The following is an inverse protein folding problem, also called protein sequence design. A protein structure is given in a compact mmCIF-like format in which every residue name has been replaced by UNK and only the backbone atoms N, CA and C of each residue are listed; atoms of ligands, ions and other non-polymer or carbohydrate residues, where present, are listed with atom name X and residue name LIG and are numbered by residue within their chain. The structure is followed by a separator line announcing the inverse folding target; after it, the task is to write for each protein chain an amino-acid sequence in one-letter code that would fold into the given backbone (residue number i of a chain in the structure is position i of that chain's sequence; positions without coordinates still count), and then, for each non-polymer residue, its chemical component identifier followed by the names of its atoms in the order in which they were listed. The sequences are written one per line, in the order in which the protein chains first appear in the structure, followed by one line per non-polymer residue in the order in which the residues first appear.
data_IF_422754424769
#
_entry.id   IF_422754424769
#
_cell.length_a   1.000
_cell.length_b   1.000
_cell.length_c   1.000
_cell.angle_alpha   90.00
_cell.angle_beta   90.00
_cell.angle_gamma   90.00
#
_symmetry.space_group_name_H-M   'P 1'
#
loop_
_entity.id
_entity.type
_entity.pdbx_description
1 polymer ?
#
# COMPACT_ATOMS: atom_id res chain seq x y z
N UNK A 1 -11.20 -41.39 -7.39
CA UNK A 1 -11.30 -41.02 -6.31
C UNK A 1 -12.63 -39.98 -7.03
N UNK A 2 -13.85 -39.98 -6.68
CA UNK A 2 -14.90 -38.55 -7.16
C UNK A 2 -14.36 -37.04 -6.12
N UNK A 3 -13.91 -36.22 -7.10
CA UNK A 3 -13.48 -35.05 -6.39
C UNK A 3 -14.72 -34.61 -5.45
N UNK A 4 -14.35 -34.03 -4.03
CA UNK A 4 -15.45 -33.59 -3.62
C UNK A 4 -15.30 -32.00 -4.20
N UNK A 5 -17.27 -31.65 -4.18
CA UNK A 5 -16.95 -30.46 -5.21
C UNK A 5 -16.55 -29.49 -4.13
N UNK A 6 -15.62 -28.37 -4.99
CA UNK A 6 -14.61 -27.55 -3.77
C UNK A 6 -16.11 -26.71 -3.41
N UNK A 7 -16.16 -26.70 -2.24
CA UNK A 7 -17.38 -25.75 -1.79
C UNK A 7 -16.17 -24.15 -1.34
N UNK A 8 -17.08 -23.30 -2.15
CA UNK A 8 -15.99 -21.74 -2.17
C UNK A 8 -16.60 -21.69 -0.48
N UNK A 9 -15.43 -20.83 0.07
CA UNK A 9 -15.22 -20.53 1.25
C UNK A 9 -17.00 -18.83 1.46
N UNK A 10 -17.36 -19.31 2.46
CA UNK A 10 -18.73 -18.09 2.49
C UNK A 10 -18.63 -17.04 2.52
N UNK A 11 -18.91 -16.09 1.51
CA UNK A 11 -18.49 -14.91 1.57
C UNK A 11 -19.98 -13.99 2.16
N UNK A 12 -19.49 -12.93 3.17
CA UNK A 12 -20.47 -12.52 3.86
C UNK A 12 -20.36 -11.29 3.59
N UNK A 13 -21.85 -10.97 3.35
CA UNK A 13 -22.01 -9.27 3.55
C UNK A 13 -21.97 -8.78 4.00
N UNK A 14 -21.04 -7.04 3.57
CA UNK A 14 -20.72 -5.76 4.07
C UNK A 14 -21.36 -5.18 4.04
N UNK A 15 -21.40 -3.83 5.37
CA UNK A 15 -21.76 -2.41 5.24
C UNK A 15 -20.85 -1.55 4.03
N UNK A 16 -21.68 -0.44 3.47
CA UNK A 16 -20.48 0.27 2.03
C UNK A 16 -19.58 1.37 3.60
N UNK A 17 -19.64 1.40 4.84
CA UNK A 17 -18.42 2.44 5.67
C UNK A 17 -17.50 1.03 6.12
N UNK A 18 -17.90 -0.48 5.96
CA UNK A 18 -16.79 -1.44 6.14
C UNK A 18 -15.16 -1.01 6.05
N UNK A 19 -14.92 -0.49 4.46
CA UNK A 19 -13.91 -0.15 4.20
C UNK A 19 -12.67 0.69 5.36
N UNK A 20 -13.55 1.97 5.17
CA UNK A 20 -13.40 2.97 6.70
C UNK A 20 -12.87 2.15 8.16
N UNK A 21 -13.47 1.20 8.76
CA UNK A 21 -13.48 0.52 9.86
C UNK A 21 -11.95 -0.43 9.60
N UNK A 22 -11.72 -0.74 8.09
CA UNK A 22 -10.57 -1.95 7.63
C UNK A 22 -9.16 -0.65 7.73
N UNK A 23 -9.61 0.70 7.47
CA UNK A 23 -8.64 1.60 7.45
C UNK A 23 -8.21 2.12 9.12
N UNK A 24 -9.00 2.17 9.62
CA UNK A 24 -8.84 2.48 11.02
C UNK A 24 -8.08 1.19 11.89
N UNK A 25 -8.77 -0.16 11.98
CA UNK A 25 -7.83 -0.91 12.37
C UNK A 25 -6.44 -1.35 11.81
N UNK A 26 -6.05 -0.77 10.71
CA UNK A 26 -5.08 -1.10 9.65
C UNK A 26 -4.15 0.26 10.59
N UNK A 27 -4.98 1.46 11.26
CA UNK A 27 -3.82 2.04 11.33
C UNK A 27 -3.44 1.58 12.70
N UNK A 28 -4.48 1.22 13.35
CA UNK A 28 -4.19 0.66 14.80
C UNK A 28 -2.83 -0.20 15.30
N UNK A 29 -3.44 -1.37 13.90
CA UNK A 29 -2.11 -2.57 14.09
C UNK A 29 -0.88 -1.86 13.59
N UNK A 30 -0.40 -0.66 12.76
CA UNK A 30 1.00 -0.39 12.40
C UNK A 30 1.35 0.85 14.00
N UNK A 31 0.05 1.50 14.21
CA UNK A 31 0.75 2.10 15.87
C UNK A 31 1.18 1.04 16.66
N UNK A 32 0.55 0.06 16.80
CA UNK A 32 1.19 -1.48 17.50
C UNK A 32 3.35 -1.86 16.92
N UNK A 33 3.25 -2.16 15.55
CA UNK A 33 4.26 -2.97 15.62
C UNK A 33 5.05 -1.53 14.41
N UNK A 34 5.33 -0.20 15.24
CA UNK A 34 5.73 0.72 14.19
C UNK A 34 6.78 0.70 13.07
N UNK A 35 7.76 0.22 14.32
CA UNK A 35 9.12 -0.13 13.67
C UNK A 35 9.06 -1.40 12.13
N UNK A 36 8.08 -2.26 12.58
CA UNK A 36 8.61 -3.50 11.72
C UNK A 36 7.84 -2.42 10.14
N UNK A 37 6.51 -1.69 10.37
CA UNK A 37 5.61 -1.34 9.68
C UNK A 37 6.53 -0.15 8.80
N UNK A 38 6.95 0.79 9.62
CA UNK A 38 8.06 1.63 8.97
C UNK A 38 9.41 1.15 7.92
N UNK A 39 9.75 0.13 8.41
CA UNK A 39 10.64 -0.43 7.82
C UNK A 39 10.52 -0.99 6.56
N UNK A 40 9.06 -1.83 6.80
CA UNK A 40 9.22 -2.07 5.17
C UNK A 40 8.88 -1.03 4.12
N UNK A 41 7.37 -0.31 4.59
CA UNK A 41 8.07 1.14 3.82
C UNK A 41 8.78 1.82 3.55
N UNK A 42 9.71 1.83 3.84
CA UNK A 42 11.60 2.42 3.19
C UNK A 42 11.70 1.47 3.20
N UNK A 43 11.81 0.09 2.88
CA UNK A 43 12.34 -0.87 1.58
C UNK A 43 11.41 -0.83 0.42
N UNK A 44 10.65 -0.20 0.35
CA UNK A 44 9.74 -0.37 -0.72
C UNK A 44 9.65 1.00 -1.79
N UNK A 45 9.89 2.14 -0.77
CA UNK A 45 10.32 3.54 -1.13
C UNK A 45 12.05 3.58 -1.89
N UNK A 46 12.62 2.98 -1.03
CA UNK A 46 14.56 3.13 -1.41
C UNK A 46 14.24 1.99 -2.78
N UNK A 47 13.03 1.17 -2.84
CA UNK A 47 13.76 -0.08 -4.27
C UNK A 47 13.04 0.61 -5.10
N UNK A 48 11.24 1.92 -5.23
CA UNK A 48 11.07 2.58 -5.74
C UNK A 48 12.01 3.68 -6.49
N UNK A 49 12.42 4.18 -5.79
CA UNK A 49 13.70 5.25 -5.72
C UNK A 49 14.67 4.54 -6.57
N UNK A 50 15.29 3.41 -6.79
CA UNK A 50 16.35 3.11 -7.32
C UNK A 50 15.74 2.76 -8.71
N UNK A 51 14.38 2.26 -8.65
CA UNK A 51 13.92 1.97 -9.51
C UNK A 51 13.82 3.19 -10.81
N UNK A 52 13.32 4.28 -10.04
CA UNK A 52 13.30 5.90 -11.07
C UNK A 52 14.47 6.31 -11.13
N UNK A 53 15.89 5.86 -10.06
CA UNK A 53 17.14 6.46 -10.12
C UNK A 53 17.62 6.00 -11.47
N UNK A 54 17.71 4.57 -11.58
CA UNK A 54 18.09 3.91 -13.24
C UNK A 54 17.51 4.26 -14.17
N UNK A 55 16.63 4.03 -14.46
CA UNK A 55 15.44 3.87 -15.30
C UNK A 55 14.74 5.31 -15.98
N UNK A 56 14.47 6.46 -15.58
CA UNK A 56 14.02 7.83 -15.62
C UNK A 56 14.27 7.84 -16.62
N UNK A 57 15.71 7.82 -17.40
CA UNK A 57 15.36 8.16 -18.67
C UNK A 57 15.17 7.37 -19.53
N UNK A 58 14.99 5.84 -19.21
CA UNK A 58 14.56 4.43 -20.27
C UNK A 58 12.93 4.01 -20.20
N UNK A 59 12.00 5.40 -20.42
CA UNK A 59 10.39 4.58 -20.89
C UNK A 59 9.99 2.93 -20.37
N UNK A 60 11.16 2.47 -21.52
CA UNK A 60 10.16 0.80 -21.44
C UNK A 60 11.53 0.10 -20.03
N UNK A 61 12.12 0.82 -19.85
CA UNK A 61 12.91 -0.39 -18.65
C UNK A 61 12.32 0.23 -17.82
N UNK A 62 11.68 1.78 -17.58
CA UNK A 62 11.12 2.12 -15.99
C UNK A 62 9.69 1.42 -16.14
N UNK A 63 8.85 0.98 -17.32
CA UNK A 63 7.76 -0.11 -17.22
C UNK A 63 7.61 -0.94 -17.31
N UNK A 64 8.92 -1.92 -17.22
CA UNK A 64 9.06 -3.08 -16.93
C UNK A 64 9.79 -3.17 -15.95
N UNK A 65 10.53 -2.54 -15.03
CA UNK A 65 10.83 -2.34 -13.29
C UNK A 65 9.69 -2.15 -12.50
N UNK A 66 9.01 -1.25 -12.77
CA UNK A 66 7.63 -1.32 -12.04
C UNK A 66 6.65 -2.61 -12.17
N UNK A 67 6.77 -3.01 -13.53
CA UNK A 67 6.14 -4.76 -13.74
C UNK A 67 6.79 -5.67 -12.91
N UNK A 68 7.78 -5.43 -12.84
CA UNK A 68 8.61 -6.60 -11.80
C UNK A 68 8.44 -6.26 -10.36
N UNK A 69 8.63 -4.94 -10.13
CA UNK A 69 8.18 -4.54 -8.56
C UNK A 69 6.73 -5.59 -8.09
N UNK A 70 5.52 -5.26 -9.09
CA UNK A 70 4.92 -5.72 -8.93
C UNK A 70 4.52 -7.53 -8.41
N UNK A 71 5.63 -7.86 -9.00
CA UNK A 71 5.95 -9.31 -8.20
C UNK A 71 6.08 -9.51 -6.61
N UNK A 72 7.44 -8.79 -6.40
CA UNK A 72 7.53 -8.37 -4.95
C UNK A 72 6.32 -8.13 -3.81
N UNK A 73 5.52 -7.37 -4.60
CA UNK A 73 4.39 -6.44 -3.87
C UNK A 73 3.49 -7.72 -2.79
N UNK A 74 3.64 -8.86 -3.31
CA UNK A 74 2.44 -9.59 -2.82
C UNK A 74 3.17 -10.10 -1.57
N UNK A 75 4.82 -10.80 -1.99
CA UNK A 75 5.47 -10.84 -0.47
C UNK A 75 5.50 -10.17 0.06
N UNK A 76 5.75 -9.06 -0.18
CA UNK A 76 6.08 -7.89 1.15
C UNK A 76 4.28 -7.67 1.81
N UNK A 77 3.62 -7.55 0.97
CA UNK A 77 2.24 -7.99 2.15
C UNK A 77 2.00 -8.56 2.76
N UNK A 78 2.72 -9.54 2.34
CA UNK A 78 2.54 -11.19 3.12
C UNK A 78 3.14 -10.97 4.33
N UNK A 79 4.11 -10.33 4.41
CA UNK A 79 5.18 -10.21 5.94
C UNK A 79 3.92 -9.45 6.79
N UNK A 80 3.58 -8.04 6.05
CA UNK A 80 2.69 -7.56 6.77
C UNK A 80 1.37 -7.85 7.37
N UNK A 81 1.06 -8.77 6.33
CA UNK A 81 -0.64 -9.80 7.10
C UNK A 81 0.25 -10.90 8.16
N UNK A 82 1.39 -11.11 7.81
CA UNK A 82 1.77 -12.25 8.89
C UNK A 82 1.69 -11.64 10.36
N UNK A 83 2.19 -10.26 10.15
CA UNK A 83 2.29 -9.46 11.62
C UNK A 83 0.87 -9.02 12.05
N UNK A 84 0.44 -8.70 11.31
CA UNK A 84 -1.77 -8.58 11.50
C UNK A 84 -2.22 -9.84 12.30
N UNK A 85 -2.05 -11.18 11.43
CA UNK A 85 -2.09 -12.04 11.89
C UNK A 85 -1.92 -12.46 13.09
N UNK A 86 -0.86 -12.95 13.12
CA UNK A 86 0.13 -12.85 14.65
C UNK A 86 -0.45 -12.27 16.03
N UNK A 87 -0.64 -10.72 15.52
CA UNK A 87 -1.45 -9.44 16.06
C UNK A 87 -2.45 -10.25 17.14
N UNK A 88 -3.55 -10.54 15.92
CA UNK A 88 -4.71 -11.32 16.29
C UNK A 88 -4.87 -12.41 16.89
N UNK A 89 -4.08 -13.28 16.78
CA UNK A 89 -3.70 -14.54 17.72
C UNK A 89 -3.48 -14.22 18.82
N UNK A 90 -2.62 -13.08 19.30
CA UNK A 90 -2.12 -12.58 20.75
C UNK A 90 -0.65 -13.08 20.93
N UNK A 91 0.07 -13.83 19.27
CA UNK A 91 1.20 -13.62 19.40
C UNK A 91 2.24 -12.74 19.01
N UNK A 92 3.53 -12.88 19.30
CA UNK A 92 4.43 -12.00 19.69
C UNK A 92 5.13 -11.59 18.23
N UNK A 93 4.38 -10.57 17.96
CA UNK A 93 4.60 -9.25 16.34
C UNK A 93 6.01 -9.21 16.39
N UNK A 94 6.83 -9.69 15.76
CA UNK A 94 8.65 -10.05 15.62
C UNK A 94 9.02 -10.09 14.65
N UNK A 95 10.38 -9.77 14.33
CA UNK A 95 10.84 -10.01 12.96
C UNK A 95 11.27 -11.29 13.00
N UNK A 96 11.25 -11.97 13.80
CA UNK A 96 11.52 -13.77 13.54
C UNK A 96 10.04 -14.32 13.12
N UNK A 97 8.95 -13.67 13.19
CA UNK A 97 7.48 -13.95 12.20
C UNK A 97 7.95 -13.82 10.98
N UNK A 98 8.00 -13.09 10.25
CA UNK A 98 8.80 -12.36 9.04
C UNK A 98 9.83 -13.20 8.67
N UNK A 99 10.80 -13.15 9.26
CA UNK A 99 12.04 -13.98 9.07
C UNK A 99 11.73 -15.68 9.24
N UNK A 100 10.66 -15.95 9.66
CA UNK A 100 10.42 -17.94 9.87
C UNK A 100 9.40 -17.85 8.88
N UNK A 101 8.42 -16.56 8.32
CA UNK A 101 7.49 -16.51 7.03
C UNK A 101 8.40 -16.51 5.62
N UNK A 102 9.73 -15.73 5.83
CA UNK A 102 10.88 -15.77 4.70
C UNK A 102 11.27 -17.41 4.74
N UNK A 103 11.99 -17.64 5.82
CA UNK A 103 12.52 -18.69 5.65
C UNK A 103 12.20 -20.32 5.73
N UNK A 104 11.03 -20.81 6.12
CA UNK A 104 10.53 -21.14 6.42
C UNK A 104 9.81 -21.83 4.45
N UNK A 105 9.80 -20.67 3.57
CA UNK A 105 9.85 -20.41 2.39
C UNK A 105 11.20 -20.94 1.70
N UNK A 106 12.09 -21.70 2.29
CA UNK A 106 13.73 -22.22 1.85
C UNK A 106 13.99 -23.37 2.61
N UNK A 107 13.93 -23.20 3.54
CA UNK A 107 14.05 -24.54 4.48
C UNK A 107 13.12 -25.69 4.73
N UNK A 108 11.77 -25.74 4.21
CA UNK A 108 10.60 -26.82 4.69
C UNK A 108 10.72 -27.75 3.79
N UNK A 109 11.12 -29.06 3.80
CA UNK A 109 11.52 -30.17 3.35
C UNK A 109 10.14 -30.59 2.59
N UNK A 110 11.19 -31.11 1.19
CA UNK A 110 10.84 -32.47 0.60
C UNK A 110 9.67 -32.92 0.18
N UNK A 111 8.79 -33.13 1.04
CA UNK A 111 6.91 -34.17 0.47
C UNK A 111 6.08 -33.44 1.56
N UNK A 112 5.25 -32.12 2.34
CA UNK A 112 4.30 -32.28 2.99
C UNK A 112 3.69 -30.87 2.28
N UNK A 113 3.96 -29.84 2.08
CA UNK A 113 3.23 -28.73 1.22
C UNK A 113 3.83 -28.21 0.08
N UNK A 114 4.05 -29.09 -0.64
CA UNK A 114 4.42 -28.53 -2.09
C UNK A 114 3.51 -27.99 -2.92
N UNK A 115 1.73 -27.42 -2.42
CA UNK A 115 0.92 -26.63 -3.78
C UNK A 115 0.85 -24.86 -2.75
N UNK A 116 1.16 -24.67 -1.80
CA UNK A 116 0.45 -23.77 -1.41
C UNK A 116 1.89 -22.43 -1.52
N UNK A 117 3.48 -22.76 -1.53
CA UNK A 117 4.37 -21.88 -1.85
C UNK A 117 3.98 -21.76 -3.28
N UNK A 118 4.25 -22.67 -3.99
CA UNK A 118 3.88 -22.00 -5.67
C UNK A 118 2.44 -21.52 -5.85
N UNK A 119 1.46 -21.62 -4.77
CA UNK A 119 0.25 -20.66 -5.36
C UNK A 119 0.13 -18.97 -5.36
N UNK A 120 1.40 -18.68 -4.20
CA UNK A 120 1.43 -16.82 -4.20
C UNK A 120 1.91 -16.52 -5.38
N UNK A 121 3.36 -17.34 -5.73
CA UNK A 121 4.13 -17.34 -6.86
C UNK A 121 3.35 -17.17 -8.15
N UNK A 122 2.64 -18.31 -8.40
CA UNK A 122 1.95 -17.74 -9.78
C UNK A 122 0.98 -16.61 -9.52
N UNK A 123 0.66 -16.53 -8.36
CA UNK A 123 0.02 -14.99 -7.66
C UNK A 123 0.64 -14.16 -8.49
N UNK A 124 1.50 -13.73 -8.39
CA UNK A 124 2.55 -12.84 -8.31
C UNK A 124 2.94 -13.03 -10.00
N UNK A 125 2.82 -13.85 -10.73
CA UNK A 125 3.33 -13.96 -11.97
C UNK A 125 2.22 -13.64 -12.91
N UNK A 126 1.19 -14.37 -12.07
CA UNK A 126 -0.46 -13.78 -12.74
C UNK A 126 -0.19 -11.96 -12.68
N UNK A 127 -0.02 -11.33 -11.50
CA UNK A 127 -0.05 -10.07 -11.55
C UNK A 127 0.66 -9.45 -12.40
N UNK A 128 2.31 -9.71 -12.37
CA UNK A 128 3.10 -9.49 -13.63
C UNK A 128 2.94 -9.40 -14.98
N UNK A 129 2.34 -10.68 -15.28
CA UNK A 129 1.52 -10.64 -16.68
C UNK A 129 0.20 -9.83 -17.10
N UNK A 130 -0.26 -9.37 -15.65
CA UNK A 130 -1.45 -8.44 -16.13
C UNK A 130 -1.26 -6.99 -16.25
N UNK A 131 0.15 -6.56 -15.63
CA UNK A 131 1.18 -5.79 -15.85
C UNK A 131 1.45 -5.61 -16.63
N UNK A 132 2.32 -6.19 -17.21
CA UNK A 132 2.96 -6.44 -18.73
C UNK A 132 1.78 -5.98 -19.82
N UNK A 133 0.74 -7.08 -19.35
CA UNK A 133 -0.55 -6.73 -20.58
C UNK A 133 -1.17 -5.10 -20.41
N UNK A 134 -0.99 -4.49 -19.09
CA UNK A 134 -1.16 -2.92 -19.00
C UNK A 134 -0.18 -2.07 -20.04
N UNK A 135 0.58 -2.39 -19.52
CA UNK A 135 2.16 -1.87 -20.18
C UNK A 135 2.37 -1.95 -21.72
N UNK A 136 1.59 -2.88 -22.18
CA UNK A 136 1.59 -2.99 -23.51
C UNK A 136 0.70 -2.98 -24.14
N UNK A 137 -0.75 -2.92 -23.45
CA UNK A 137 -1.69 -2.39 -24.61
C UNK A 137 -1.64 -0.68 -24.08
N UNK A 138 -1.24 -0.12 -23.00
CA UNK A 138 -1.25 1.18 -22.81
C UNK A 138 -0.23 1.88 -24.00
N UNK A 139 1.02 1.17 -24.22
CA UNK A 139 1.94 1.85 -25.02
C UNK A 139 1.28 1.69 -26.40
N UNK A 140 0.41 0.60 -26.73
CA UNK A 140 0.05 0.32 -28.01
C UNK A 140 -0.97 1.71 -28.53
N UNK A 141 -1.82 1.84 -27.59
CA UNK A 141 -2.73 2.40 -27.16
C UNK A 141 -1.58 4.32 -27.59
N UNK A 142 -0.95 4.40 -26.94
CA UNK A 142 -0.40 6.00 -27.37
C UNK A 142 0.68 5.94 -28.48
N UNK A 143 1.27 4.63 -28.80
CA UNK A 143 2.18 4.82 -30.30
C UNK A 143 0.90 4.93 -31.43
N UNK A 144 -0.07 4.03 -31.54
CA UNK A 144 -1.31 4.25 -32.48
C UNK A 144 -1.71 5.32 -32.81
N UNK A 145 -1.89 6.23 -31.67
CA UNK A 145 -2.93 6.96 -31.41
C UNK A 145 -2.20 8.75 -31.13
N UNK A 146 -1.33 8.85 -30.72
CA UNK A 146 -0.88 9.91 -30.20
C UNK A 146 0.09 10.77 -31.28
N UNK A 147 -0.24 11.66 -31.62
CA UNK A 147 0.11 12.64 -33.00
C UNK A 147 1.66 12.98 -33.13
N UNK A 148 2.51 12.71 -31.96
CA UNK A 148 3.57 12.68 -31.75
C UNK A 148 4.55 11.49 -31.14
N UNK A 149 5.45 10.99 -31.77
CA UNK A 149 6.06 9.91 -30.90
C UNK A 149 6.94 10.49 -29.41
N UNK A 150 6.50 9.40 -28.56
CA UNK A 150 6.86 9.44 -27.24
C UNK A 150 7.77 8.98 -26.66
N UNK A 151 9.03 9.49 -26.45
CA UNK A 151 10.13 8.95 -26.33
C UNK A 151 10.50 9.10 -24.86
N UNK A 152 10.35 10.23 -23.81
CA UNK A 152 10.12 9.92 -22.48
C UNK A 152 8.77 10.14 -21.43
N UNK A 153 9.14 9.75 -20.30
CA UNK A 153 8.30 10.24 -19.67
C UNK A 153 7.29 11.46 -19.24
N UNK A 154 8.08 12.61 -20.01
CA UNK A 154 7.96 14.36 -19.87
C UNK A 154 6.94 14.34 -21.06
N UNK A 155 7.46 13.52 -22.02
CA UNK A 155 6.70 13.69 -23.23
C UNK A 155 4.75 13.36 -23.35
N UNK A 156 4.75 12.17 -22.33
CA UNK A 156 3.47 11.42 -22.29
C UNK A 156 2.84 12.71 -21.41
N UNK A 157 3.24 13.56 -20.54
CA UNK A 157 2.48 14.29 -19.48
C UNK A 157 1.77 15.54 -20.04
N UNK A 158 3.26 16.32 -21.31
CA UNK A 158 3.19 17.13 -21.82
C UNK A 158 2.03 17.06 -22.77
N UNK A 159 1.74 15.46 -23.47
CA UNK A 159 1.57 15.71 -24.97
C UNK A 159 -0.47 14.63 -24.47
N UNK A 160 -0.36 13.75 -23.77
CA UNK A 160 -1.48 13.18 -23.37
C UNK A 160 -1.82 13.64 -22.44
N UNK A 161 -1.08 13.70 -20.80
CA UNK A 161 -2.27 13.87 -19.72
C UNK A 161 -2.42 15.67 -19.88
N UNK A 162 -1.30 16.50 -19.58
CA UNK A 162 -1.48 17.64 -19.57
C UNK A 162 -1.89 18.40 -21.34
N UNK A 163 -2.44 17.45 -22.49
CA UNK A 163 -3.06 18.07 -23.73
C UNK A 163 -4.30 18.71 -23.53
N UNK A 164 -4.45 19.66 -24.01
CA UNK A 164 -5.82 21.12 -23.41
C UNK A 164 -6.90 20.85 -24.67
N UNK A 165 -6.33 19.22 -25.77
CA UNK A 165 -7.27 18.83 -26.89
C UNK A 165 -6.80 17.43 -27.21
N UNK A 166 -8.16 17.16 -26.66
CA UNK A 166 -7.35 15.13 -26.74
C UNK A 166 -8.58 13.93 -26.07
N UNK A 167 -8.89 13.18 -26.44
CA UNK A 167 -9.78 12.20 -25.92
C UNK A 167 -9.04 11.14 -25.94
N UNK A 168 -7.63 11.05 -25.57
CA UNK A 168 -6.36 9.68 -25.92
C UNK A 168 -6.61 9.84 -23.97
N UNK A 169 -6.42 11.07 -23.23
CA UNK A 169 -6.58 10.64 -22.16
C UNK A 169 -7.43 9.96 -20.95
N UNK A 170 -8.49 10.32 -21.77
CA UNK A 170 -9.98 9.61 -21.55
C UNK A 170 -10.02 8.39 -21.53
N UNK A 171 -9.44 7.84 -22.93
CA UNK A 171 -9.82 6.53 -23.11
C UNK A 171 -8.40 5.89 -22.57
N UNK A 172 -7.28 6.25 -22.18
CA UNK A 172 -5.98 5.41 -21.65
C UNK A 172 -6.62 5.50 -19.96
N UNK A 173 -7.40 6.27 -19.71
CA UNK A 173 -7.21 6.09 -18.24
C UNK A 173 -9.18 5.38 -18.01
N UNK A 174 -10.28 5.25 -19.08
CA UNK A 174 -10.94 3.84 -19.35
C UNK A 174 -10.54 2.36 -19.55
N UNK A 175 -9.15 2.36 -20.57
CA UNK A 175 -8.40 1.31 -20.68
C UNK A 175 -7.94 0.92 -19.30
N UNK A 176 -7.44 1.70 -18.79
CA UNK A 176 -7.16 1.39 -17.47
C UNK A 176 -7.99 1.08 -16.03
N UNK A 177 -9.17 1.58 -15.89
CA UNK A 177 -10.23 1.50 -15.57
C UNK A 177 -10.91 -0.56 -15.84
N UNK A 178 -10.84 -0.39 -17.11
CA UNK A 178 -11.48 -1.64 -17.73
C UNK A 178 -10.32 -2.76 -17.42
N UNK A 179 -9.27 -2.60 -17.15
CA UNK A 179 -8.28 -3.95 -16.87
C UNK A 179 -8.05 -3.46 -15.59
N UNK A 180 -8.16 -3.04 -14.78
CA UNK A 180 -7.55 -2.85 -13.43
C UNK A 180 -9.01 -3.66 -12.88
N UNK A 181 -10.07 -3.53 -13.15
CA UNK A 181 -11.37 -3.79 -12.58
C UNK A 181 -11.13 -5.37 -12.28
N UNK A 182 -11.05 -6.42 -13.37
CA UNK A 182 -11.19 -8.06 -13.01
C UNK A 182 -9.44 -8.28 -11.93
N UNK A 183 -8.60 -7.13 -12.36
CA UNK A 183 -6.99 -7.51 -11.25
C UNK A 183 -7.19 -7.59 -9.98
N UNK A 184 -8.44 -6.13 -9.21
CA UNK A 184 -8.91 -5.62 -8.43
C UNK A 184 -9.59 -7.27 -7.95
N UNK A 185 -10.98 -7.60 -8.40
CA UNK A 185 -11.51 -8.64 -7.87
C UNK A 185 -10.83 -9.69 -8.01
N UNK A 186 -10.05 -10.28 -8.40
CA UNK A 186 -9.44 -11.34 -8.76
C UNK A 186 -7.96 -11.69 -7.29
N UNK A 187 -7.94 -10.40 -6.72
CA UNK A 187 -6.51 -9.41 -6.25
C UNK A 187 -7.37 -9.69 -4.64
N UNK A 188 -8.21 -8.61 -4.03
CA UNK A 188 -8.82 -8.28 -3.30
C UNK A 188 -8.93 -8.82 -1.57
N UNK A 189 -9.38 -9.91 -2.13
CA UNK A 189 -9.59 -11.19 -0.91
C UNK A 189 -8.58 -12.72 -1.21
N UNK A 190 -7.89 -12.49 -2.25
CA UNK A 190 -7.02 -13.86 -2.87
C UNK A 190 -6.06 -14.11 -1.47
N UNK A 191 -5.31 -13.08 -1.69
CA UNK A 191 -3.77 -12.86 -0.82
C UNK A 191 -3.94 -13.64 0.69
N UNK A 192 -4.92 -12.76 1.37
CA UNK A 192 -5.13 -13.23 3.05
C UNK A 192 -5.79 -14.88 2.75
N UNK A 193 -6.59 -15.29 2.30
CA UNK A 193 -7.46 -16.47 1.43
C UNK A 193 -6.32 -17.87 1.50
N UNK A 194 -5.34 -17.30 0.71
CA UNK A 194 -4.02 -18.37 0.30
C UNK A 194 -3.51 -18.45 1.13
N UNK A 195 -3.07 -17.54 2.33
CA UNK A 195 -1.97 -17.37 3.23
C UNK A 195 -3.02 -18.04 4.40
N UNK A 196 -4.24 -18.29 4.92
CA UNK A 196 -4.71 -18.29 5.71
C UNK A 196 -6.02 -19.94 5.76
N UNK A 197 -5.79 -19.67 4.75
CA UNK A 197 -6.52 -21.60 4.00
C UNK A 197 -6.07 -22.02 3.26
N UNK A 198 -6.14 -23.30 3.23
CA UNK A 198 -5.93 -24.31 2.03
C UNK A 198 -6.37 -24.47 1.01
N UNK A 199 -6.08 -23.48 0.04
CA UNK A 199 -7.45 -23.15 -1.03
C UNK A 199 -6.52 -22.71 -2.22
N UNK A 200 -6.81 -23.57 -3.52
CA UNK A 200 -6.06 -23.66 -4.54
C UNK A 200 -5.98 -22.07 -5.17
N UNK A 201 -5.53 -21.40 -6.10
CA UNK A 201 -5.30 -20.07 -6.83
C UNK A 201 -6.97 -19.76 -7.39
N UNK A 202 -7.02 -20.71 -8.25
CA UNK A 202 -8.31 -20.63 -8.32
C UNK A 202 -9.52 -20.58 -7.90
N UNK A 203 -9.76 -21.61 -6.45
CA UNK A 203 -10.11 -20.96 -5.61
C UNK A 203 -10.84 -19.81 -4.75
N UNK A 204 -9.11 -19.24 -4.44
CA UNK A 204 -8.90 -17.69 -4.14
C UNK A 204 -9.27 -16.57 -5.15
N UNK A 205 -9.03 -16.65 -6.50
CA UNK A 205 -9.73 -15.83 -7.14
C UNK A 205 -10.95 -16.07 -7.24
N UNK A 206 -11.62 -17.08 -7.46
CA UNK A 206 -12.95 -17.27 -7.77
C UNK A 206 -14.39 -16.88 -6.71
N UNK A 207 -13.28 -16.87 -5.17
CA UNK A 207 -13.74 -16.26 -4.21
C UNK A 207 -13.86 -15.02 -4.09
N UNK A 208 -12.85 -14.46 -4.32
CA UNK A 208 -12.38 -12.90 -4.60
C UNK A 208 -13.24 -12.03 -5.44
N UNK A 209 -13.54 -12.94 -6.71
CA UNK A 209 -14.87 -12.59 -7.45
C UNK A 209 -16.20 -12.30 -6.84
N UNK A 210 -16.48 -13.60 -6.15
CA UNK A 210 -17.96 -13.69 -5.43
C UNK A 210 -17.74 -12.64 -4.45
N UNK A 211 -16.55 -12.12 -3.80
CA UNK A 211 -16.99 -11.07 -2.83
C UNK A 211 -17.20 -9.78 -3.59
N UNK A 212 -16.59 -9.53 -4.45
CA UNK A 212 -17.24 -8.35 -5.35
C UNK A 212 -18.17 -8.56 -5.56
N UNK A 213 -18.81 -9.42 -6.21
CA UNK A 213 -20.13 -9.11 -6.83
C UNK A 213 -21.25 -9.37 -5.85
N UNK A 214 -20.87 -9.98 -4.88
CA UNK A 214 -21.96 -10.24 -3.21
C UNK A 214 -21.85 -8.78 -2.78
N UNK A 215 -20.72 -7.89 -2.97
CA UNK A 215 -20.78 -6.61 -2.86
C UNK A 215 -20.75 -5.19 -2.80
N UNK A 216 -20.65 -4.75 -4.60
CA UNK A 216 -20.29 -4.08 -5.30
C UNK A 216 -20.39 -2.60 -4.81
N UNK A 217 -21.09 -2.34 -3.86
CA UNK A 217 -21.14 -0.96 -3.41
C UNK A 217 -19.97 -0.39 -2.48
N UNK A 218 -19.83 -1.42 -1.39
CA UNK A 218 -18.25 -1.72 -0.64
C UNK A 218 -17.13 -1.38 -0.88
N UNK A 219 -17.15 -3.08 -2.07
CA UNK A 219 -15.75 -2.80 -2.95
C UNK A 219 -15.56 -1.92 -3.72
N UNK A 220 -16.69 -1.12 -4.42
CA UNK A 220 -16.64 0.39 -5.29
C UNK A 220 -15.87 1.19 -4.16
N UNK A 221 -16.32 1.21 -3.14
CA UNK A 221 -15.61 2.41 -2.25
C UNK A 221 -14.47 2.14 -1.79
N UNK A 222 -13.86 0.87 -1.23
CA UNK A 222 -12.82 0.25 -1.59
C UNK A 222 -11.68 0.50 -2.47
N UNK A 223 -11.88 0.35 -3.35
CA UNK A 223 -11.20 0.75 -4.83
C UNK A 223 -11.02 2.21 -5.05
N UNK A 224 -11.86 2.85 -4.65
CA UNK A 224 -12.60 4.69 -4.83
C UNK A 224 -11.14 5.17 -3.81
N UNK A 225 -11.22 4.18 -2.76
CA UNK A 225 -10.06 4.79 -1.42
C UNK A 225 -8.78 4.13 -1.46
N UNK A 226 -8.60 3.41 -2.52
CA UNK A 226 -7.15 2.90 -2.89
C UNK A 226 -6.51 3.69 -3.98
N UNK A 227 -7.29 4.11 -5.30
CA UNK A 227 -6.96 5.03 -6.24
C UNK A 227 -7.17 6.02 -5.92
N UNK A 228 -7.98 6.36 -4.64
CA UNK A 228 -8.64 8.11 -5.10
C UNK A 228 -7.59 9.04 -4.02
N UNK A 229 -6.70 8.72 -3.51
CA UNK A 229 -5.77 9.42 -2.87
C UNK A 229 -4.21 9.17 -3.21
N UNK A 230 -3.94 10.49 -3.77
CA UNK A 230 -2.90 10.80 -4.48
C UNK A 230 -1.64 10.76 -3.14
N UNK A 231 -0.24 10.05 -3.52
CA UNK A 231 0.80 10.03 -2.73
C UNK A 231 0.89 11.47 -2.14
N UNK A 232 0.82 12.52 -2.65
CA UNK A 232 0.90 14.12 -2.65
C UNK A 232 -0.18 14.66 -1.40
N UNK A 233 -1.36 14.01 -1.32
CA UNK A 233 -2.02 13.94 -0.27
C UNK A 233 -2.22 13.14 0.80
N UNK A 234 -1.46 12.00 0.58
CA UNK A 234 -1.10 11.33 1.87
C UNK A 234 -0.12 11.68 2.80
N UNK A 235 0.94 12.10 1.61
CA UNK A 235 2.18 12.63 2.54
C UNK A 235 1.80 14.01 3.19
N UNK A 236 0.92 15.05 2.49
CA UNK A 236 0.72 16.20 3.04
C UNK A 236 0.04 15.90 4.23
N UNK A 237 -0.89 15.03 4.09
CA UNK A 237 -1.92 15.03 5.49
C UNK A 237 -0.72 14.27 6.49
N UNK A 238 -0.07 12.91 6.45
CA UNK A 238 0.77 12.74 6.98
C UNK A 238 1.63 13.68 8.01
N UNK A 239 2.34 14.31 7.02
CA UNK A 239 3.20 15.50 7.32
C UNK A 239 2.29 17.03 8.21
N UNK A 240 1.02 16.93 8.07
CA UNK A 240 0.44 17.91 8.80
C UNK A 240 -0.07 17.68 9.90
N UNK A 241 -0.77 16.29 9.93
CA UNK A 241 -1.63 15.94 10.90
C UNK A 241 -1.00 14.84 12.28
N UNK A 242 -0.24 13.88 11.28
CA UNK A 242 0.83 12.83 11.62
C UNK A 242 1.65 13.22 12.42
N UNK A 243 2.88 14.31 11.88
CA UNK A 243 3.58 14.79 12.70
C UNK A 243 2.94 15.78 13.78
N UNK A 244 1.55 16.44 13.26
CA UNK A 244 1.08 17.06 14.66
C UNK A 244 0.61 16.03 15.95
N UNK A 245 -0.01 15.75 15.60
CA UNK A 245 -0.26 14.15 16.44
C UNK A 245 0.64 13.51 17.53
N UNK A 246 1.79 12.97 16.51
CA UNK A 246 2.79 12.74 17.26
C UNK A 246 3.72 13.31 18.24
N UNK A 247 3.98 14.73 17.74
CA UNK A 247 4.16 16.06 18.63
C UNK A 247 3.54 16.51 19.88
N UNK A 248 1.99 16.13 19.72
CA UNK A 248 1.22 15.66 20.84
C UNK A 248 1.55 14.81 22.05
N UNK A 249 1.16 13.44 20.89
CA UNK A 249 1.45 11.98 21.87
C UNK A 249 2.71 11.79 22.83
N UNK A 250 3.80 12.84 22.09
CA UNK A 250 5.36 12.52 22.90
C UNK A 250 5.02 13.94 23.84
N UNK A 251 4.39 15.05 23.86
CA UNK A 251 3.95 15.40 25.14
C UNK A 251 3.12 15.29 25.91
N UNK A 252 2.24 14.48 25.84
CA UNK A 252 1.55 13.23 26.72
C UNK A 252 2.29 12.41 27.24
N UNK A 253 2.79 11.48 26.50
CA UNK A 253 3.83 10.68 27.27
C UNK A 253 4.64 11.49 28.23
N UNK A 254 5.38 12.78 28.01
CA UNK A 254 6.57 13.35 28.47
C UNK A 254 6.03 13.84 29.83
N UNK A 255 5.09 14.41 29.68
CA UNK A 255 3.98 14.43 30.82
C UNK A 255 3.63 13.73 31.93
N UNK A 256 2.88 12.24 31.19
CA UNK A 256 3.34 11.12 31.97
C UNK A 256 3.94 10.45 32.99
N UNK A 257 5.39 10.36 32.28
CA UNK A 257 6.34 10.19 32.85
C UNK A 257 6.73 11.21 33.80
N UNK A 258 6.94 12.63 33.72
CA UNK A 258 7.13 13.13 34.50
C UNK A 258 6.29 13.35 35.98
N UNK A 259 4.89 13.50 35.70
CA UNK A 259 4.25 12.36 36.76
C UNK A 259 4.76 11.38 37.70
N UNK A 260 5.08 10.23 36.92
CA UNK A 260 5.23 9.21 37.63
C UNK A 260 6.46 9.07 38.32
N UNK A 261 7.65 10.11 37.51
CA UNK A 261 8.39 10.14 38.34
C UNK A 261 8.88 10.50 39.79
N UNK A 262 7.65 11.60 40.10
CA UNK A 262 7.48 12.79 40.44
C UNK A 262 8.44 14.28 40.82
N UNK A 263 8.12 14.45 39.40
CA UNK A 263 9.30 15.37 39.08
C UNK A 263 9.10 16.77 40.07
N UNK A 264 9.91 17.26 40.72
CA UNK A 264 9.54 18.08 41.69
C UNK A 264 9.16 19.49 40.57
N UNK A 265 8.67 20.60 41.11
CA UNK A 265 7.88 21.85 40.45
C UNK A 265 9.19 22.19 39.35
N UNK A 266 10.21 21.86 39.78
CA UNK A 266 11.21 22.81 38.88
C UNK A 266 11.77 22.27 38.04
N UNK A 267 11.78 20.91 37.73
CA UNK A 267 11.54 19.52 36.50
C UNK A 267 10.77 19.56 35.43
N UNK A 268 9.20 19.84 36.31
CA UNK A 268 8.20 19.87 35.34
C UNK A 268 8.01 21.10 34.56
N UNK A 269 8.64 22.16 35.29
CA UNK A 269 8.44 23.99 34.76
C UNK A 269 9.62 23.77 33.60
N UNK A 270 10.66 23.29 33.63
CA UNK A 270 11.89 23.23 32.52
C UNK A 270 11.83 22.22 31.41
N UNK A 271 10.79 21.24 31.41
CA UNK A 271 10.48 20.59 30.54
C UNK A 271 9.04 21.02 30.26
N UNK A 272 8.16 21.77 30.61
CA UNK A 272 7.19 22.65 29.85
C UNK A 272 7.65 23.67 29.25
N UNK A 273 9.06 24.04 29.62
CA UNK A 273 9.21 25.65 28.70
C UNK A 273 10.49 25.06 27.44
N UNK A 274 10.76 23.93 27.65
CA UNK A 274 11.91 23.85 26.71
C UNK A 274 10.89 22.99 25.87
N UNK A 275 9.93 22.37 25.86
CA UNK A 275 8.86 22.00 25.03
C UNK A 275 8.28 23.47 24.50
N UNK A 276 7.79 24.12 25.31
CA UNK A 276 7.05 25.67 24.38
C UNK A 276 8.22 26.49 23.41
N UNK A 277 9.28 26.37 23.92
CA UNK A 277 10.44 27.22 22.99
C UNK A 277 10.24 26.27 21.79
N UNK A 278 10.50 24.93 21.91
CA UNK A 278 10.20 23.83 20.33
C UNK A 278 8.68 24.20 19.93
N UNK A 279 8.02 24.23 20.43
CA UNK A 279 6.46 24.90 19.66
C UNK A 279 6.75 26.31 19.16
N UNK A 280 7.20 27.34 19.73
CA UNK A 280 7.18 28.44 19.66
C UNK A 280 8.48 28.54 17.67
N UNK A 281 9.61 27.54 18.08
CA UNK A 281 10.34 27.76 16.89
C UNK A 281 9.71 26.75 15.83
N UNK A 282 8.80 25.76 15.74
CA UNK A 282 7.50 25.69 14.47
C UNK A 282 6.89 26.33 14.10
N UNK A 283 6.05 27.36 15.38
CA UNK A 283 4.76 28.19 15.00
C UNK A 283 5.67 29.80 14.35
N UNK A 284 7.14 30.02 14.70
CA UNK A 284 7.85 30.88 13.49
C UNK A 284 8.23 30.94 12.48
N UNK A 285 8.60 29.44 12.03
CA UNK A 285 8.98 28.57 10.54
C UNK A 285 7.53 28.58 10.06
N UNK A 286 6.16 28.29 10.84
CA UNK A 286 5.02 28.22 10.08
C UNK A 286 4.97 29.73 9.71
N UNK A 287 4.83 31.03 10.21
CA UNK A 287 4.74 32.21 9.71
C UNK A 287 5.39 32.86 8.85
N UNK A 288 6.71 32.57 8.57
CA UNK A 288 7.68 32.84 7.44
C UNK A 288 7.30 31.78 6.21
N UNK A 289 7.26 30.93 6.61
CA UNK A 289 6.05 30.31 5.15
C UNK A 289 4.96 30.84 5.09
N UNK A 290 4.35 31.21 5.94
CA UNK A 290 2.76 32.18 5.31
C UNK A 290 3.17 33.01 4.65
N UNK A 291 4.34 33.93 5.70
CA UNK A 291 4.65 35.33 4.43
C UNK A 291 5.14 35.21 3.47
N UNK A 292 6.25 34.22 3.28
CA UNK A 292 6.34 34.08 1.68
C UNK A 292 5.93 33.40 0.82
N UNK A 293 4.97 32.35 1.22
CA UNK A 293 3.52 32.06 0.56
C UNK A 293 2.98 33.16 -0.49
N UNK A 294 2.78 34.44 0.39
CA UNK A 294 1.75 35.78 0.25
C UNK A 294 2.67 36.48 -1.39
N UNK A 295 4.17 36.25 -1.27
CA UNK A 295 4.93 37.22 -1.84
C UNK A 295 5.12 36.28 -3.87
N UNK A 296 4.66 35.46 -4.44
CA UNK A 296 4.31 34.14 -5.18
C UNK A 296 2.75 34.73 -5.66
#
# INVERSE_FOLDING_TARGET
MPQRPATLPAVRTIGLMQPLVWLQLAWHDIARTRWLSLAHGLLLALLGAAIVAVAHHRFWLLAGALSGFLVLAPVLAASLYALTRALERGEPASAAVVLKTWLSWQGSHINKWGNDCWCMVQFGALLALAATGWVLTSAALITLFAPVPIHTPVDFVNHVVLAKTGWLFEAWLALGGVMAAPIFASSVVAMPLLLDRRVTLSQAVLTSWQAVLCNPLAMGVWAALTVGFTEEQIAAFGLTFGLGAFKLDMLFIIGHLAWEAKADKLGTFVLFMALGFGMLGFVAKLVVQWIFSRQT
#
